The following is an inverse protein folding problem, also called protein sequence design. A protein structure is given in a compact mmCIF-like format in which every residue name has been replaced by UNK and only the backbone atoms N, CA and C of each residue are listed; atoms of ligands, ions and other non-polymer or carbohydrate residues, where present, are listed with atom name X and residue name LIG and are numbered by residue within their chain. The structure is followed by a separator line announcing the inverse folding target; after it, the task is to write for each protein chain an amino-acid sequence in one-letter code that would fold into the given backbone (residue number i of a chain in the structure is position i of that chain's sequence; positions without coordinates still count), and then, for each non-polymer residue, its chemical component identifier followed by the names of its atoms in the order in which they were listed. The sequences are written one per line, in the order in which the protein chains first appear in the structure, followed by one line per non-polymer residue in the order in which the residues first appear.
data_IF_376069801381
#
_entry.id   IF_376069801381
#
_cell.length_a   1.000
_cell.length_b   1.000
_cell.length_c   1.000
_cell.angle_alpha   90.00
_cell.angle_beta   90.00
_cell.angle_gamma   90.00
#
_symmetry.space_group_name_H-M   'P 1'
#
loop_
_entity.id
_entity.type
_entity.pdbx_description
1 polymer ?
#
# COMPACT_ATOMS: atom_id res chain seq x y z
N UNK A 1 4.48 18.19 20.70
CA UNK A 1 5.29 17.22 21.00
C UNK A 1 4.35 16.55 20.59
N UNK A 2 4.50 15.64 19.37
CA UNK A 2 4.31 14.02 18.92
C UNK A 2 3.74 13.09 19.86
N UNK A 3 3.85 13.53 20.74
CA UNK A 3 4.00 11.99 22.08
C UNK A 3 2.36 12.16 22.56
N UNK A 4 1.78 13.15 22.04
CA UNK A 4 0.03 13.13 23.01
C UNK A 4 -1.04 12.37 21.66
N UNK A 5 -0.29 12.05 20.58
CA UNK A 5 -1.02 11.27 19.77
C UNK A 5 -1.44 9.98 20.19
N UNK A 6 -2.76 9.45 20.39
CA UNK A 6 -3.56 8.27 20.76
C UNK A 6 -3.70 7.21 20.02
N UNK A 7 -2.35 6.86 19.49
CA UNK A 7 -2.19 6.03 18.02
C UNK A 7 -3.16 4.87 18.11
N UNK A 8 -3.88 4.56 19.51
CA UNK A 8 -5.20 3.68 19.76
C UNK A 8 -6.37 3.84 18.96
N UNK A 9 -6.63 5.32 18.79
CA UNK A 9 -7.32 6.03 17.85
C UNK A 9 -7.48 6.06 15.85
N UNK A 10 -6.56 6.16 15.72
CA UNK A 10 -6.51 5.77 14.10
C UNK A 10 -7.80 4.97 13.41
N UNK A 11 -8.66 5.84 13.01
CA UNK A 11 -9.56 4.97 11.89
C UNK A 11 -9.09 4.56 10.56
N UNK A 12 -9.36 3.16 9.95
CA UNK A 12 -9.12 2.86 8.43
C UNK A 12 -9.02 4.75 7.77
N UNK A 13 -8.13 4.92 7.01
CA UNK A 13 -8.32 5.52 5.59
C UNK A 13 -8.25 5.16 4.46
N UNK A 14 -9.66 4.02 4.29
CA UNK A 14 -9.80 3.70 2.73
C UNK A 14 -10.66 4.82 2.21
N UNK A 15 -10.94 5.08 1.44
CA UNK A 15 -11.43 5.72 0.15
C UNK A 15 -12.79 5.34 0.41
N UNK A 16 -13.13 4.34 0.40
CA UNK A 16 -14.63 3.46 0.88
C UNK A 16 -15.34 3.87 1.75
N UNK A 17 -14.62 5.10 2.90
CA UNK A 17 -15.22 5.92 4.08
C UNK A 17 -14.97 4.90 5.10
N UNK A 18 -14.32 3.51 5.28
CA UNK A 18 -14.48 2.66 6.44
C UNK A 18 -14.36 3.69 7.95
N UNK A 19 -14.88 2.89 8.89
CA UNK A 19 -14.76 3.79 10.22
C UNK A 19 -13.72 2.90 11.09
N UNK A 20 -14.02 1.87 10.61
CA UNK A 20 -13.21 0.77 11.63
C UNK A 20 -11.94 0.78 12.48
N UNK A 21 -11.52 0.54 13.49
CA UNK A 21 -10.03 1.08 13.39
C UNK A 21 -9.11 0.45 13.09
N UNK A 22 -7.72 1.14 12.35
CA UNK A 22 -6.92 0.83 11.59
C UNK A 22 -5.81 0.01 12.35
N UNK A 23 -5.26 -1.01 11.51
CA UNK A 23 -3.93 -1.78 12.38
C UNK A 23 -3.06 -2.13 11.82
N UNK A 24 -3.03 -1.33 10.35
CA UNK A 24 -1.71 -1.39 9.19
C UNK A 24 -1.65 -0.70 8.74
N UNK A 25 -0.25 0.08 8.67
CA UNK A 25 0.29 1.06 7.67
C UNK A 25 0.76 -0.10 6.69
N UNK A 26 0.51 0.68 5.31
CA UNK A 26 0.63 -0.22 4.05
C UNK A 26 1.35 0.65 2.81
N UNK A 27 1.99 0.32 2.39
CA UNK A 27 2.95 0.95 1.58
C UNK A 27 2.65 0.25 0.28
N UNK A 28 2.34 1.18 -0.38
CA UNK A 28 1.90 0.46 -2.24
C UNK A 28 2.34 1.42 -2.91
N UNK A 29 3.23 0.45 -3.95
CA UNK A 29 4.26 1.26 -4.76
C UNK A 29 3.27 1.59 -6.11
N UNK A 30 3.96 3.06 -6.20
CA UNK A 30 3.05 3.70 -7.38
C UNK A 30 3.63 2.93 -8.73
N UNK A 31 3.06 2.18 -9.38
CA UNK A 31 3.93 1.65 -10.66
C UNK A 31 3.49 2.58 -12.02
N UNK A 32 4.34 2.89 -12.50
CA UNK A 32 5.05 3.56 -13.74
C UNK A 32 4.52 5.13 -13.28
N UNK A 33 3.94 5.54 -11.87
CA UNK A 33 4.01 6.89 -11.26
C UNK A 33 4.73 7.02 -10.12
N UNK A 34 5.70 6.21 -9.33
CA UNK A 34 6.30 6.56 -8.66
C UNK A 34 7.59 7.91 -8.17
N UNK A 35 7.69 8.49 -8.81
CA UNK A 35 8.22 10.08 -9.07
C UNK A 35 7.24 11.17 -8.64
N UNK A 36 5.77 10.73 -8.35
CA UNK A 36 4.67 12.18 -8.20
C UNK A 36 5.66 12.39 -6.61
N UNK A 37 5.15 14.03 -6.66
CA UNK A 37 5.44 14.35 -5.76
C UNK A 37 4.58 14.36 -3.94
N UNK A 38 3.50 13.09 -4.16
CA UNK A 38 2.87 12.66 -2.88
C UNK A 38 3.19 11.72 -2.25
N UNK A 39 4.43 10.99 -3.24
CA UNK A 39 4.37 9.66 -2.75
C UNK A 39 5.52 9.64 -1.71
N UNK A 40 5.49 8.65 -1.09
CA UNK A 40 6.98 8.27 -0.14
C UNK A 40 8.90 8.43 -0.93
N UNK A 41 9.70 8.42 -0.72
CA UNK A 41 11.24 8.73 -0.62
C UNK A 41 11.17 7.39 -1.48
N UNK A 42 10.61 6.76 -1.47
CA UNK A 42 10.81 4.90 -2.08
C UNK A 42 9.80 4.87 -3.16
N UNK A 43 8.89 5.87 -3.42
CA UNK A 43 7.93 6.04 -4.57
C UNK A 43 6.77 5.15 -4.60
N UNK A 44 6.03 5.17 -3.00
CA UNK A 44 4.98 4.60 -2.33
C UNK A 44 3.98 5.61 -2.27
N UNK A 45 2.57 4.69 -2.25
CA UNK A 45 1.51 5.50 -1.39
C UNK A 45 1.81 4.91 -0.45
N UNK A 46 1.32 5.65 0.87
CA UNK A 46 0.87 5.26 2.31
C UNK A 46 -0.29 5.57 2.86
N UNK A 47 -0.81 4.48 2.89
CA UNK A 47 -1.85 4.24 3.92
C UNK A 47 -2.13 3.55 4.87
N UNK A 48 -3.12 3.73 5.89
CA UNK A 48 -3.42 3.59 7.07
C UNK A 48 -4.95 2.57 6.96
N UNK A 49 -4.58 1.17 7.15
CA UNK A 49 -6.03 0.13 6.81
C UNK A 49 -6.14 -0.64 8.20
N UNK A 50 -7.29 -0.71 8.25
CA UNK A 50 -8.17 -1.97 9.02
C UNK A 50 -7.59 -3.42 8.18
N UNK A 51 -7.62 -4.11 8.98
CA UNK A 51 -7.39 -5.61 8.30
C UNK A 51 -8.52 -6.46 7.07
N UNK A 52 -9.42 -5.62 7.29
CA UNK A 52 -10.10 -5.68 6.44
C UNK A 52 -10.05 -4.84 4.98
N UNK A 53 -10.15 -3.79 4.79
CA UNK A 53 -9.61 -2.89 3.73
C UNK A 53 -8.12 -3.11 3.74
N UNK A 54 -7.76 -3.96 3.78
CA UNK A 54 -6.00 -4.51 3.71
C UNK A 54 -5.97 -5.63 2.92
N UNK A 55 -7.39 -6.61 2.95
CA UNK A 55 -8.01 -7.86 2.45
C UNK A 55 -8.46 -7.34 1.25
N UNK A 56 -9.36 -6.27 0.96
CA UNK A 56 -9.52 -6.09 0.29
C UNK A 56 -8.51 -5.17 -1.14
N UNK A 57 -7.21 -4.54 -0.91
CA UNK A 57 -6.28 -3.74 -1.14
C UNK A 57 -5.95 -5.16 -1.61
N UNK A 58 -5.17 -5.86 -1.26
CA UNK A 58 -4.12 -7.45 -1.60
C UNK A 58 -4.93 -7.77 -2.76
N UNK A 59 -6.52 -7.94 -2.58
CA UNK A 59 -7.00 -8.73 -3.61
C UNK A 59 -7.10 -7.74 -4.86
N UNK A 60 -7.24 -6.41 -4.61
CA UNK A 60 -6.97 -5.66 -6.04
C UNK A 60 -5.74 -5.50 -6.63
N UNK A 61 -4.71 -5.74 -5.91
CA UNK A 61 -3.26 -5.78 -6.22
C UNK A 61 -3.47 -6.96 -6.99
N UNK A 62 -3.50 -8.27 -6.20
CA UNK A 62 -3.67 -9.22 -7.04
C UNK A 62 -4.21 -9.30 -8.43
N UNK A 63 -5.30 -8.83 -8.92
CA UNK A 63 -6.07 -8.96 -10.05
C UNK A 63 -5.46 -8.00 -10.94
N UNK A 64 -4.56 -6.96 -10.41
CA UNK A 64 -3.42 -6.20 -11.66
C UNK A 64 -2.79 -7.00 -11.82
N UNK A 65 -1.98 -7.62 -10.91
CA UNK A 65 -0.65 -8.23 -10.69
C UNK A 65 -1.02 -9.57 -11.72
N UNK A 66 -2.21 -10.53 -11.97
CA UNK A 66 -2.97 -11.22 -12.80
C UNK A 66 -2.89 -10.49 -14.43
N UNK A 67 -3.16 -9.63 -14.62
CA UNK A 67 -3.53 -9.08 -15.92
C UNK A 67 -2.13 -8.34 -16.72
N UNK A 68 -1.03 -8.64 -15.75
CA UNK A 68 0.61 -8.81 -16.04
C UNK A 68 0.95 -10.21 -16.09
N UNK A 69 0.74 -10.73 -15.66
CA UNK A 69 1.58 -12.12 -15.38
C UNK A 69 1.86 -12.91 -16.54
N UNK A 70 1.38 -12.51 -18.10
CA UNK A 70 1.97 -13.18 -19.20
C UNK A 70 3.65 -12.34 -19.69
N UNK A 71 3.84 -11.01 -18.55
CA UNK A 71 5.00 -10.59 -18.85
C UNK A 71 5.82 -10.88 -17.86
N UNK A 72 6.68 -12.09 -18.27
CA UNK A 72 8.31 -12.53 -17.42
C UNK A 72 8.99 -11.33 -17.01
N UNK A 73 8.89 -11.13 -16.04
CA UNK A 73 10.02 -9.91 -15.41
C UNK A 73 8.91 -8.98 -15.17
N UNK A 74 7.98 -8.30 -15.25
CA UNK A 74 6.91 -6.81 -15.07
C UNK A 74 8.10 -6.20 -14.32
N UNK A 75 8.33 -4.87 -14.63
CA UNK A 75 9.09 -3.65 -14.27
C UNK A 75 8.35 -2.69 -14.20
N UNK A 76 8.56 -2.07 -13.03
CA UNK A 76 7.82 -0.57 -13.13
C UNK A 76 9.32 0.80 -14.05
N UNK A 77 8.47 1.05 -14.83
CA UNK A 77 9.02 1.92 -16.02
C UNK A 77 9.57 3.10 -15.46
N UNK A 78 9.28 3.92 -14.32
CA UNK A 78 9.92 4.92 -13.47
C UNK A 78 11.62 4.60 -12.98
N UNK A 79 11.24 3.43 -11.62
CA UNK A 79 12.27 3.44 -11.02
C UNK A 79 13.25 1.89 -11.50
N UNK A 80 12.31 0.93 -12.48
CA UNK A 80 13.07 -0.40 -12.60
C UNK A 80 12.75 -1.51 -11.30
N UNK A 81 12.00 -0.96 -10.56
CA UNK A 81 11.68 -2.14 -9.25
C UNK A 81 10.78 -3.35 -10.09
N UNK A 82 10.85 -4.38 -9.52
CA UNK A 82 10.08 -5.92 -9.86
C UNK A 82 8.69 -5.37 -9.69
N UNK A 83 7.46 -5.86 -10.63
CA UNK A 83 6.24 -5.56 -9.86
C UNK A 83 5.55 -6.90 -10.19
N UNK A 84 6.14 -8.19 -10.10
CA UNK A 84 5.35 -9.25 -10.90
C UNK A 84 4.92 -9.84 -9.69
N UNK A 85 4.88 -9.77 -8.48
CA UNK A 85 4.26 -10.61 -7.25
C UNK A 85 3.57 -8.97 -6.24
N UNK A 86 3.10 -10.05 -5.24
CA UNK A 86 2.63 -8.96 -4.00
C UNK A 86 3.54 -8.35 -3.24
N UNK A 87 4.50 -8.76 -3.02
CA UNK A 87 5.49 -8.71 -1.96
C UNK A 87 6.14 -7.63 -2.62
N UNK A 88 6.08 -7.12 -4.03
CA UNK A 88 6.79 -5.72 -4.75
C UNK A 88 6.19 -4.87 -4.88
N UNK A 89 4.93 -5.07 -4.79
CA UNK A 89 3.62 -4.01 -5.18
C UNK A 89 3.39 -3.49 -3.90
N UNK A 90 3.32 -4.05 -2.68
CA UNK A 90 2.67 -3.83 -1.35
C UNK A 90 3.47 -4.65 -0.23
N UNK A 91 3.98 -3.60 0.90
CA UNK A 91 5.01 -3.61 2.06
C UNK A 91 3.49 -3.74 2.91
N UNK A 92 3.40 -4.37 3.88
CA UNK A 92 2.54 -3.64 5.54
C UNK A 92 3.25 -3.94 6.80
N UNK A 93 2.67 -3.21 7.44
CA UNK A 93 3.57 -2.98 8.87
C UNK A 93 2.75 -2.92 9.79
N UNK A 94 2.34 -3.80 11.42
CA UNK A 94 1.43 -3.45 11.67
C UNK A 94 1.55 -2.35 12.93
N UNK A 95 0.55 -1.62 13.01
CA UNK A 95 0.59 -0.44 14.05
C UNK A 95 0.19 -1.03 15.34
N UNK A 96 0.40 -2.06 15.57
CA UNK A 96 0.32 -2.58 17.39
C UNK A 96 1.94 -3.06 18.02
N UNK A 97 3.09 -2.94 17.03
CA UNK A 97 4.04 -2.82 17.63
C UNK A 97 4.94 -1.80 18.10
#
# INVERSE_FOLDING_TARGET
MLATLDWHEVTCQSDAGCTSRATHVVHRHAVDGCNQPSLDPLGNSVGILCTGCLRDLQTEVLRQLDRIRSTPRAYCLTCGRPVHKLSHALSVTDLRQ
#
